data_IF_062902921600
#
_entry.id   IF_062902921600
#
_cell.length_a   1.000
_cell.length_b   1.000
_cell.length_c   1.000
_cell.angle_alpha   90.00
_cell.angle_beta   90.00
_cell.angle_gamma   90.00
#
_symmetry.space_group_name_H-M   'P 1'
#
loop_
_entity.id
_entity.type
_entity.pdbx_description
1 polymer ?
#
# COMPACT_ATOMS: atom_id res chain seq x y z
N UNK A 1 35.96 -8.71 25.30
CA UNK A 1 35.00 -7.97 25.40
C UNK A 1 33.75 -8.33 24.43
N UNK A 2 32.81 -9.01 25.31
CA UNK A 2 31.91 -9.76 24.28
C UNK A 2 30.77 -8.59 23.80
N UNK A 3 30.82 -8.65 22.70
CA UNK A 3 29.92 -7.67 21.66
C UNK A 3 28.36 -8.28 22.41
N UNK A 4 27.71 -7.29 23.18
CA UNK A 4 26.44 -7.59 23.37
C UNK A 4 25.64 -7.34 21.97
N UNK A 5 24.86 -8.68 21.73
CA UNK A 5 23.85 -8.94 20.99
C UNK A 5 22.66 -8.80 21.58
N UNK A 6 22.36 -7.09 21.12
CA UNK A 6 20.73 -6.59 21.45
C UNK A 6 19.77 -8.07 20.89
N UNK A 7 18.50 -8.18 22.21
CA UNK A 7 17.18 -8.75 22.16
C UNK A 7 17.41 -9.28 20.85
N UNK A 8 17.28 -10.51 20.00
CA UNK A 8 16.41 -11.42 19.34
C UNK A 8 14.63 -10.86 18.84
N UNK A 9 14.42 -10.66 18.07
CA UNK A 9 12.55 -10.53 17.92
C UNK A 9 11.70 -11.33 19.12
N UNK A 10 12.34 -12.62 19.71
CA UNK A 10 11.89 -13.63 20.04
C UNK A 10 12.11 -13.21 21.55
N UNK A 11 11.97 -12.44 22.77
CA UNK A 11 12.49 -11.82 23.82
C UNK A 11 11.27 -11.88 24.29
N UNK A 12 10.29 -12.36 25.33
CA UNK A 12 8.98 -12.35 26.01
C UNK A 12 9.32 -10.94 27.17
N UNK A 13 9.27 -9.67 26.49
CA UNK A 13 9.75 -8.60 27.65
C UNK A 13 8.59 -8.71 28.93
N UNK A 14 7.59 -9.02 28.66
CA UNK A 14 6.38 -9.13 29.69
C UNK A 14 6.99 -10.26 31.33
N UNK A 15 8.03 -10.85 30.54
CA UNK A 15 8.16 -12.07 31.70
C UNK A 15 9.43 -11.56 32.59
N UNK A 16 10.34 -10.44 31.54
CA UNK A 16 11.65 -9.54 32.39
C UNK A 16 10.73 -8.33 33.33
N UNK A 17 11.95 -8.51 34.92
CA UNK A 17 12.40 -7.51 35.50
C UNK A 17 12.32 -6.02 35.04
N UNK A 18 12.02 -4.75 35.41
CA UNK A 18 12.17 -3.81 34.60
C UNK A 18 13.65 -3.56 34.28
N UNK A 19 14.73 -3.51 35.52
CA UNK A 19 16.09 -3.27 35.86
C UNK A 19 16.79 -4.22 34.59
N UNK A 20 16.34 -5.47 34.38
CA UNK A 20 16.36 -6.30 33.37
C UNK A 20 16.44 -6.32 32.09
N UNK A 21 15.66 -5.33 31.56
CA UNK A 21 14.51 -4.97 30.47
C UNK A 21 15.74 -3.92 29.97
N UNK A 22 15.97 -2.98 30.81
CA UNK A 22 16.93 -1.66 30.61
C UNK A 22 17.94 -2.38 30.31
N UNK A 23 18.76 -3.33 31.06
CA UNK A 23 20.02 -3.92 30.89
C UNK A 23 20.23 -4.57 29.39
N UNK A 24 18.91 -5.13 28.74
CA UNK A 24 19.13 -5.47 27.91
C UNK A 24 18.99 -4.67 26.64
N UNK A 25 18.39 -3.40 26.82
CA UNK A 25 18.25 -2.59 25.79
C UNK A 25 19.61 -1.17 26.03
N UNK A 26 20.86 -1.64 27.22
CA UNK A 26 21.48 -0.69 27.47
C UNK A 26 20.95 0.84 27.65
N UNK A 27 19.74 1.01 28.24
CA UNK A 27 18.69 2.37 28.19
C UNK A 27 18.38 2.29 30.06
N UNK A 28 18.80 3.69 30.24
CA UNK A 28 18.34 4.14 31.46
C UNK A 28 17.09 4.94 31.74
N UNK A 29 15.98 4.73 32.79
CA UNK A 29 14.98 4.94 32.57
C UNK A 29 14.79 6.26 32.70
N UNK A 30 15.54 7.28 33.33
CA UNK A 30 15.78 8.46 34.00
C UNK A 30 16.63 9.70 32.58
N UNK A 31 17.59 9.25 31.96
CA UNK A 31 18.44 9.56 30.90
C UNK A 31 17.95 9.28 29.47
N UNK A 32 17.35 8.38 29.47
CA UNK A 32 17.02 7.96 27.92
C UNK A 32 18.66 7.76 27.21
N UNK A 33 18.36 7.26 26.39
CA UNK A 33 19.40 6.87 25.36
C UNK A 33 20.26 8.61 24.54
N UNK A 34 21.50 8.48 24.57
CA UNK A 34 22.23 9.68 24.22
C UNK A 34 21.94 9.51 22.36
N UNK A 35 21.76 10.82 21.97
CA UNK A 35 21.95 11.36 20.43
C UNK A 35 22.31 10.30 19.33
N UNK A 36 23.57 9.81 19.79
CA UNK A 36 24.62 9.14 19.27
C UNK A 36 23.99 7.12 18.81
N UNK A 37 23.72 7.42 20.30
CA UNK A 37 22.97 5.48 20.26
C UNK A 37 21.60 5.44 19.67
N UNK A 38 20.77 6.64 19.79
CA UNK A 38 19.86 6.99 18.80
C UNK A 38 19.82 6.73 17.50
N UNK A 39 20.97 7.56 16.85
CA UNK A 39 21.18 7.34 15.49
C UNK A 39 21.74 5.98 14.83
N UNK A 40 22.64 5.63 15.83
CA UNK A 40 22.76 4.02 15.50
C UNK A 40 22.01 3.10 15.44
N UNK A 41 21.08 3.26 16.46
CA UNK A 41 19.51 2.64 16.67
C UNK A 41 18.88 2.58 15.28
N UNK A 42 18.78 4.04 15.00
CA UNK A 42 18.12 4.58 13.77
C UNK A 42 18.68 3.82 12.41
N UNK A 43 19.78 3.49 12.56
CA UNK A 43 20.23 2.83 10.74
C UNK A 43 20.34 1.53 11.32
N UNK A 44 20.08 0.41 12.02
CA UNK A 44 20.36 -0.51 12.81
C UNK A 44 18.56 -1.56 12.55
N UNK A 45 17.59 -0.75 13.25
CA UNK A 45 16.42 -1.38 13.01
C UNK A 45 15.37 -0.40 12.21
N UNK A 46 15.71 0.49 11.18
CA UNK A 46 14.94 1.32 10.63
C UNK A 46 13.54 2.45 11.50
N UNK A 47 13.34 3.37 10.84
CA UNK A 47 12.05 3.89 11.28
C UNK A 47 11.14 3.40 12.13
N UNK A 48 10.28 3.80 12.81
CA UNK A 48 9.35 3.06 13.54
C UNK A 48 8.21 3.35 12.73
N UNK A 49 8.13 2.50 10.84
CA UNK A 49 7.11 2.74 10.68
C UNK A 49 6.12 1.60 10.39
N UNK A 50 5.04 1.01 9.91
CA UNK A 50 4.33 0.01 9.54
C UNK A 50 5.06 -0.19 7.21
N UNK A 51 6.00 -0.99 6.84
CA UNK A 51 6.01 -1.20 5.71
C UNK A 51 4.42 -1.31 5.24
N UNK A 52 4.28 0.01 4.43
CA UNK A 52 3.25 -0.30 3.53
C UNK A 52 3.75 -0.74 2.30
N UNK A 53 3.41 -1.71 1.79
CA UNK A 53 3.66 -2.09 0.03
C UNK A 53 3.73 -0.77 -0.61
N UNK A 54 5.43 -0.11 -0.36
CA UNK A 54 5.85 0.63 -1.57
C UNK A 54 4.33 1.26 -2.57
N UNK A 55 4.41 2.58 -2.26
CA UNK A 55 3.84 3.05 -3.54
C UNK A 55 3.95 2.28 -5.24
N UNK A 56 3.35 2.10 -5.66
CA UNK A 56 3.37 1.41 -7.17
C UNK A 56 4.61 2.08 -8.22
N UNK A 57 5.57 1.22 -8.30
CA UNK A 57 6.41 2.09 -8.99
C UNK A 57 5.50 2.76 -10.46
N UNK A 58 6.31 3.74 -10.81
CA UNK A 58 5.94 4.75 -11.99
C UNK A 58 5.45 3.68 -13.41
N UNK A 59 6.82 2.70 -13.17
CA UNK A 59 6.29 1.40 -14.66
C UNK A 59 5.12 0.50 -14.10
N UNK A 60 5.07 0.35 -13.06
CA UNK A 60 3.61 -0.93 -12.61
C UNK A 60 2.16 0.20 -12.78
N UNK A 61 2.78 1.48 -12.62
CA UNK A 61 1.29 2.50 -12.50
C UNK A 61 0.70 2.66 -14.79
N UNK A 62 2.28 3.00 -15.14
CA UNK A 62 1.92 2.51 -17.07
C UNK A 62 1.58 1.53 -16.96
N UNK A 63 2.00 0.16 -16.98
CA UNK A 63 1.91 -1.26 -17.02
C UNK A 63 0.19 -1.10 -17.02
N UNK A 64 -0.02 -1.07 -15.58
CA UNK A 64 -1.43 -1.49 -14.83
C UNK A 64 -2.85 -0.64 -16.90
N UNK A 65 -2.32 0.47 -16.98
CA UNK A 65 -3.03 1.20 -17.85
C UNK A 65 -3.11 0.50 -18.82
N UNK A 66 -2.23 -0.58 -19.72
CA UNK A 66 -2.53 -1.70 -20.20
C UNK A 66 -2.99 -2.35 -20.06
N UNK A 67 -3.68 -3.32 -19.07
CA UNK A 67 -4.38 -4.21 -18.59
C UNK A 67 -5.68 -4.14 -18.70
N UNK A 68 -5.86 -2.93 -18.97
CA UNK A 68 -7.53 -2.22 -19.35
C UNK A 68 -7.76 -3.06 -20.45
N UNK A 69 -9.09 -3.81 -20.53
CA UNK A 69 -9.96 -4.72 -21.59
C UNK A 69 -9.64 -3.66 -23.18
N UNK A 70 -10.55 -2.42 -22.21
CA UNK A 70 -10.85 -1.63 -23.57
C UNK A 70 -9.55 -0.66 -24.07
N UNK A 71 -8.35 -0.69 -23.83
CA UNK A 71 -7.28 -0.48 -24.24
C UNK A 71 -6.38 -1.31 -25.13
N UNK A 72 -6.91 -2.73 -24.24
CA UNK A 72 -6.10 -4.03 -25.09
C UNK A 72 -7.16 -4.33 -26.42
N UNK A 73 -8.33 -3.94 -26.83
CA UNK A 73 -8.97 -3.81 -27.52
C UNK A 73 -9.05 -3.35 -28.49
N UNK A 74 -8.89 -1.63 -28.39
CA UNK A 74 -7.92 -0.59 -29.55
C UNK A 74 -6.36 -1.44 -29.38
N UNK A 75 -5.56 -1.38 -29.03
CA UNK A 75 -4.55 -1.98 -29.39
C UNK A 75 -4.43 -3.18 -30.61
N UNK A 76 -5.38 -4.38 -30.50
CA UNK A 76 -5.98 -5.39 -31.08
C UNK A 76 -6.53 -4.25 -32.32
N UNK A 77 -7.67 -3.55 -32.54
CA UNK A 77 -7.83 -2.83 -33.53
C UNK A 77 -6.81 -2.42 -34.18
N UNK A 78 -5.71 -1.16 -33.69
CA UNK A 78 -4.66 -0.77 -34.01
C UNK A 78 -3.64 -1.81 -34.91
N UNK A 79 -3.39 -3.10 -34.21
CA UNK A 79 -2.96 -4.31 -34.75
C UNK A 79 -3.45 -4.80 -36.38
N UNK A 80 -4.52 -4.83 -36.29
CA UNK A 80 -5.35 -5.38 -37.10
C UNK A 80 -5.55 -4.22 -38.92
N UNK A 81 -5.89 -3.18 -38.04
CA UNK A 81 -6.10 -1.70 -39.25
C UNK A 81 -4.39 -1.43 -40.11
N UNK A 82 -3.49 -1.80 -38.98
CA UNK A 82 -2.20 -1.64 -39.29
C UNK A 82 -1.29 -2.88 -40.16
N UNK A 83 -2.14 -3.87 -40.00
CA UNK A 83 -2.04 -4.82 -41.00
C UNK A 83 -2.44 -5.09 -42.55
N UNK A 84 -3.77 -4.53 -41.98
CA UNK A 84 -4.75 -4.58 -43.71
C UNK A 84 -4.21 -3.01 -44.42
N UNK A 85 -3.42 -2.05 -43.47
CA UNK A 85 -2.87 -0.72 -44.41
C UNK A 85 -1.18 -1.56 -44.92
N UNK A 86 -0.45 -2.21 -44.38
CA UNK A 86 0.31 -2.73 -44.92
C UNK A 86 0.24 -3.54 -46.11
N UNK A 87 -0.50 -4.39 -46.02
CA UNK A 87 -1.05 -4.97 -47.09
C UNK A 87 -1.40 -4.26 -48.50
N UNK A 88 -1.92 -3.34 -48.42
CA UNK A 88 -2.42 -2.98 -49.60
C UNK A 88 -1.38 -1.18 -49.65
N UNK A 89 -0.51 -1.39 -48.52
CA UNK A 89 0.38 -0.56 -49.33
C UNK A 89 1.50 -1.17 -50.01
N UNK A 90 2.04 -2.51 -49.66
CA UNK A 90 2.73 -3.46 -50.53
C UNK A 90 1.90 -3.91 -52.31
N UNK A 91 0.61 -3.92 -51.92
CA UNK A 91 -0.25 -4.26 -53.44
C UNK A 91 -0.25 -3.34 -54.39
N UNK A 92 0.40 -1.78 -53.94
CA UNK A 92 -0.01 -0.54 -54.50
C UNK A 92 -1.31 -0.46 -54.89
N UNK A 93 -2.76 -0.75 -54.19
CA UNK A 93 -3.84 -0.35 -53.68
C UNK A 93 -4.29 0.92 -53.56
N UNK A 94 -3.32 1.77 -53.17
CA UNK A 94 -3.68 3.00 -52.08
C UNK A 94 -3.87 4.15 -53.98
N UNK A 95 -4.92 5.09 -53.11
CA UNK A 95 -5.63 5.69 -53.82
C UNK A 95 -5.15 7.36 -53.84
N UNK A 96 -4.76 7.93 -54.70
CA UNK A 96 -4.18 9.25 -55.10
C UNK A 96 -4.32 9.93 -54.51
N UNK A 97 -3.50 10.41 -53.17
CA UNK A 97 -3.87 11.49 -52.10
C UNK A 97 -4.41 10.72 -50.86
N UNK A 98 -4.10 9.46 -50.40
CA UNK A 98 -4.79 8.94 -49.27
C UNK A 98 -3.10 9.13 -48.73
N UNK A 99 -3.57 8.95 -47.46
CA UNK A 99 -2.44 8.92 -46.28
C UNK A 99 -2.32 7.50 -45.89
N UNK A 100 -1.01 6.74 -46.04
CA UNK A 100 -0.98 5.13 -45.39
C UNK A 100 -1.12 5.01 -43.67
N UNK A 101 -1.51 4.29 -43.28
CA UNK A 101 -1.70 4.33 -41.92
C UNK A 101 -2.60 5.26 -41.18
N UNK A 102 -3.36 6.27 -41.83
CA UNK A 102 -3.95 7.05 -41.38
C UNK A 102 -4.65 6.67 -39.78
N UNK A 103 -5.66 5.66 -40.05
CA UNK A 103 -6.41 5.35 -39.17
C UNK A 103 -5.45 4.35 -38.19
N UNK A 104 -4.46 3.68 -38.62
CA UNK A 104 -3.68 3.13 -37.34
C UNK A 104 -3.11 4.07 -36.41
N UNK A 105 -2.15 5.21 -37.04
CA UNK A 105 -2.01 6.30 -36.70
C UNK A 105 -2.94 7.02 -35.47
N UNK A 106 -4.00 7.27 -35.53
CA UNK A 106 -5.21 7.80 -34.76
C UNK A 106 -5.26 7.22 -33.90
N UNK A 107 -5.50 5.65 -34.06
CA UNK A 107 -6.02 4.67 -32.90
C UNK A 107 -4.78 4.75 -31.90
N UNK A 108 -3.02 4.63 -32.45
CA UNK A 108 -2.15 4.76 -31.30
C UNK A 108 -2.16 6.03 -31.27
N UNK A 109 -2.25 6.96 -31.29
CA UNK A 109 -2.42 8.20 -30.90
C UNK A 109 -3.17 8.53 -29.57
N UNK A 110 -4.39 7.80 -29.47
CA UNK A 110 -5.50 7.89 -28.83
C UNK A 110 -5.16 6.69 -27.78
N UNK A 111 -4.50 5.98 -28.12
CA UNK A 111 -3.88 4.88 -26.97
C UNK A 111 -2.79 5.20 -26.21
N UNK A 112 -1.67 6.34 -26.58
CA UNK A 112 -0.82 6.60 -26.03
C UNK A 112 -1.67 8.00 -25.73
N UNK A 113 -2.58 8.58 -25.98
CA UNK A 113 -2.90 9.96 -24.81
C UNK A 113 -3.89 9.21 -23.72
N UNK A 114 -4.87 8.26 -23.86
CA UNK A 114 -4.96 7.60 -22.93
C UNK A 114 -4.48 7.11 -22.00
N UNK A 115 -3.21 6.25 -22.16
CA UNK A 115 -1.89 5.65 -21.04
C UNK A 115 -1.09 7.18 -20.68
N UNK A 116 -1.17 8.11 -20.86
CA UNK A 116 -0.43 9.19 -20.51
C UNK A 116 -1.26 9.87 -19.86
N UNK A 117 -2.26 10.37 -20.15
CA UNK A 117 -3.99 10.56 -19.09
C UNK A 117 -3.85 10.00 -17.52
N UNK A 118 -4.02 8.89 -18.02
CA UNK A 118 -4.15 7.64 -16.84
C UNK A 118 -3.18 7.36 -15.65
N UNK A 119 -2.12 7.43 -16.48
CA UNK A 119 -0.98 7.35 -15.64
C UNK A 119 -0.43 9.03 -14.77
N UNK A 120 -0.92 10.06 -16.00
CA UNK A 120 -0.82 11.69 -14.84
C UNK A 120 -2.16 11.44 -13.74
N UNK A 121 -3.35 11.05 -13.70
CA UNK A 121 -4.29 10.85 -13.36
C UNK A 121 -4.13 10.00 -11.86
N UNK A 122 -3.29 8.75 -11.69
CA UNK A 122 -2.91 7.99 -11.12
C UNK A 122 -1.55 8.58 -9.83
N UNK A 123 -1.10 9.26 -11.01
CA UNK A 123 0.39 9.46 -9.95
C UNK A 123 -0.10 10.62 -9.12
N UNK A 124 -1.13 11.62 -9.57
CA UNK A 124 -1.78 12.46 -8.93
C UNK A 124 -2.38 12.38 -7.87
N UNK A 125 -3.00 11.41 -7.82
CA UNK A 125 -4.25 10.77 -6.60
C UNK A 125 -3.30 10.42 -5.79
N UNK A 126 -1.81 9.24 -5.86
CA UNK A 126 -0.69 8.57 -4.90
C UNK A 126 -0.12 10.11 -4.70
N UNK A 127 0.18 10.65 -5.11
CA UNK A 127 0.91 11.76 -4.52
C UNK A 127 0.12 12.60 -3.83
N UNK A 128 -1.14 12.93 -3.89
CA UNK A 128 -2.19 13.86 -3.06
C UNK A 128 -2.48 12.71 -1.61
N UNK A 129 -2.35 11.69 -1.86
CA UNK A 129 -2.66 10.65 -0.70
C UNK A 129 -1.02 10.39 0.24
N UNK A 130 0.10 10.26 -0.43
CA UNK A 130 1.47 10.34 0.40
C UNK A 130 1.44 11.79 1.28
N UNK A 131 0.90 13.10 0.57
CA UNK A 131 0.93 14.63 1.03
C UNK A 131 -0.20 14.49 2.49
N UNK A 132 -1.21 13.68 2.18
CA UNK A 132 -2.37 13.64 3.44
C UNK A 132 -1.70 13.07 4.61
N UNK A 133 -1.09 11.76 4.05
CA UNK A 133 -0.25 10.60 5.10
C UNK A 133 1.13 11.21 6.15
N UNK A 134 1.51 12.51 5.24
CA UNK A 134 2.85 13.11 5.86
C UNK A 134 2.01 14.02 6.67
N UNK A 135 1.08 14.74 6.89
CA UNK A 135 0.59 15.83 8.04
C UNK A 135 0.01 14.86 9.08
N UNK A 136 -0.15 13.76 9.20
CA UNK A 136 -0.55 12.76 9.86
C UNK A 136 0.45 12.29 11.27
N UNK A 137 1.71 12.36 11.04
CA UNK A 137 2.83 11.89 11.89
C UNK A 137 2.59 12.44 12.93
N UNK A 138 2.15 11.59 14.17
CA UNK A 138 1.86 11.91 15.36
C UNK A 138 3.51 12.52 16.01
N UNK A 139 3.53 13.18 17.24
CA UNK A 139 4.70 13.24 17.68
C UNK A 139 4.20 12.69 19.29
N UNK A 140 5.92 12.02 19.49
CA UNK A 140 5.80 11.45 20.64
C UNK A 140 6.90 11.96 21.94
N UNK A 141 6.36 11.83 23.06
CA UNK A 141 7.54 12.80 24.24
C UNK A 141 8.29 11.46 24.47
N UNK A 142 9.49 11.78 24.51
CA UNK A 142 10.93 10.74 24.92
C UNK A 142 11.70 11.06 25.94
N UNK A 143 12.50 10.49 26.74
CA UNK A 143 14.06 10.89 27.45
C UNK A 143 14.83 10.68 26.66
N UNK A 144 15.59 11.90 26.58
CA UNK A 144 16.95 11.09 25.87
C UNK A 144 17.59 12.50 25.76
N UNK A 145 19.16 11.82 26.58
CA UNK A 145 20.26 12.57 27.38
C UNK A 145 19.96 13.16 28.53
N UNK A 146 18.32 12.91 29.42
CA UNK A 146 18.21 13.56 30.69
C UNK A 146 17.01 14.52 30.67
N UNK A 147 16.84 14.74 29.24
CA UNK A 147 15.55 15.99 28.92
C UNK A 147 14.15 15.12 27.98
N UNK A 148 13.50 16.15 28.31
CA UNK A 148 12.04 15.51 27.44
C UNK A 148 12.23 16.07 26.32
N UNK A 149 11.74 15.21 25.46
CA UNK A 149 11.95 16.01 23.81
C UNK A 149 10.56 15.02 23.17
N UNK A 150 10.14 16.12 22.13
CA UNK A 150 9.06 15.62 21.57
C UNK A 150 9.71 15.18 19.91
N UNK A 151 9.72 13.99 19.83
CA UNK A 151 10.65 13.13 18.39
C UNK A 151 8.84 13.09 17.56
N UNK A 152 9.37 12.84 16.17
CA UNK A 152 8.22 12.38 15.20
C UNK A 152 8.42 11.05 15.58
N UNK A 153 7.07 10.16 15.61
CA UNK A 153 6.62 8.88 16.27
C UNK A 153 7.84 7.93 15.44
N UNK A 154 8.24 8.26 13.84
CA UNK A 154 8.72 7.56 12.89
C UNK A 154 10.27 6.96 13.74
N UNK A 155 10.80 8.17 14.33
CA UNK A 155 11.83 8.19 14.75
C UNK A 155 12.28 7.65 16.39
N UNK A 156 11.69 7.19 16.67
CA UNK A 156 11.45 6.25 18.21
C UNK A 156 12.59 4.95 17.46
N UNK A 157 13.03 4.42 18.57
CA UNK A 157 14.06 3.45 18.94
C UNK A 157 13.59 2.44 19.71
N UNK A 158 13.93 1.14 19.76
CA UNK A 158 14.36 -0.06 20.26
C UNK A 158 15.51 0.47 21.87
N UNK A 159 14.65 0.96 23.13
CA UNK A 159 15.70 1.41 24.42
C UNK A 159 15.67 2.80 24.46
N UNK A 160 14.22 3.46 23.80
CA UNK A 160 14.11 4.89 24.28
C UNK A 160 12.77 4.84 25.41
N UNK A 161 12.71 5.86 25.87
CA UNK A 161 11.85 6.11 27.00
C UNK A 161 10.79 6.91 26.74
N UNK A 162 9.57 6.28 26.35
CA UNK A 162 8.81 7.19 25.89
C UNK A 162 7.29 7.29 27.08
N UNK A 163 7.38 8.85 27.53
CA UNK A 163 5.66 9.11 28.28
C UNK A 163 4.37 9.03 27.54
N UNK A 164 3.96 8.23 28.66
CA UNK A 164 2.21 8.21 28.27
C UNK A 164 1.48 9.24 29.33
N UNK A 165 0.23 9.41 28.38
CA UNK A 165 -0.37 10.63 29.04
C UNK A 165 -1.48 10.50 28.28
N UNK A 166 -2.79 10.93 29.47
CA UNK A 166 -4.07 10.54 28.62
C UNK A 166 -4.67 11.08 27.68
N UNK A 167 -5.02 10.71 27.06
CA UNK A 167 -5.51 11.02 25.18
C UNK A 167 -4.28 10.50 24.22
N UNK A 168 -3.09 10.15 24.48
CA UNK A 168 -2.12 9.74 23.95
C UNK A 168 -2.22 8.24 23.14
N UNK A 169 -1.94 8.57 21.47
CA UNK A 169 -1.84 7.13 21.10
C UNK A 169 -0.69 6.43 20.91
N UNK A 170 -0.32 5.39 21.46
CA UNK A 170 1.19 5.12 21.87
C UNK A 170 1.60 4.46 20.38
N UNK A 171 2.73 4.55 20.71
CA UNK A 171 3.74 4.92 19.10
C UNK A 171 4.67 3.48 18.88
N UNK A 172 4.84 2.94 19.93
CA UNK A 172 5.58 1.14 19.61
C UNK A 172 5.09 0.44 20.76
N UNK A 173 5.68 -0.16 20.70
CA UNK A 173 5.10 -1.33 21.31
C UNK A 173 6.64 -1.34 22.57
N UNK A 174 6.16 -1.66 24.22
CA UNK A 174 7.18 -1.48 25.13
C UNK A 174 6.50 -2.15 26.59
N UNK A 175 7.52 -1.97 27.25
CA UNK A 175 7.78 -2.58 28.67
C UNK A 175 7.65 -1.39 29.70
N UNK A 176 6.37 -1.30 30.06
CA UNK A 176 6.18 -0.34 31.16
C UNK A 176 7.45 -0.41 31.75
N UNK A 177 7.50 0.67 32.60
CA UNK A 177 8.74 0.89 33.49
C UNK A 177 8.24 1.61 34.95
N UNK A 178 7.15 2.64 34.99
CA UNK A 178 6.43 3.76 35.86
C UNK A 178 5.43 3.77 35.44
N UNK A 179 4.36 3.63 36.31
CA UNK A 179 2.93 3.89 36.30
C UNK A 179 1.76 4.37 37.24
N UNK A 180 0.95 5.29 36.86
CA UNK A 180 0.24 6.20 38.23
C UNK A 180 -1.16 5.85 37.79
N UNK A 181 -1.80 4.55 37.64
CA UNK A 181 -3.43 4.96 37.33
C UNK A 181 -3.57 4.65 35.64
N UNK A 182 -2.60 4.20 35.39
CA UNK A 182 -2.85 4.02 33.88
C UNK A 182 -3.67 3.09 33.09
N UNK A 183 -4.20 3.81 32.37
CA UNK A 183 -5.46 3.01 31.71
C UNK A 183 -5.18 3.12 30.25
N UNK A 184 -5.72 1.67 29.87
CA UNK A 184 -5.35 1.92 27.77
C UNK A 184 -6.34 1.07 27.08
N UNK A 185 -6.85 1.37 26.38
CA UNK A 185 -7.65 0.77 25.71
C UNK A 185 -6.89 0.10 24.28
N UNK A 186 -7.29 -1.42 24.24
CA UNK A 186 -6.06 -1.90 23.30
C UNK A 186 -7.40 -3.16 22.16
N UNK A 187 -8.41 -2.32 22.23
CA UNK A 187 -9.28 -2.96 21.23
C UNK A 187 -9.15 -3.27 19.61
N UNK A 188 -8.25 -2.51 19.27
CA UNK A 188 -7.24 -2.44 18.19
C UNK A 188 -6.91 -3.99 17.88
N UNK A 189 -6.20 -3.93 19.08
CA UNK A 189 -5.79 -5.82 19.08
C UNK A 189 -6.28 -6.83 19.89
N UNK A 190 -6.80 -6.64 20.67
CA UNK A 190 -7.89 -7.61 21.09
C UNK A 190 -9.01 -7.80 21.21
N UNK A 191 -9.75 -6.66 20.72
CA UNK A 191 -11.14 -6.58 19.98
C UNK A 191 -12.27 -6.39 21.39
N UNK A 192 -11.63 -6.27 22.10
CA UNK A 192 -11.95 -5.71 24.12
C UNK A 192 -12.07 -4.50 23.86
N UNK A 193 -13.43 -3.85 24.22
CA UNK A 193 -13.85 -2.57 24.66
C UNK A 193 -13.47 -1.75 25.72
N UNK A 194 -13.36 -2.82 26.96
CA UNK A 194 -13.30 -2.46 28.06
C UNK A 194 -11.31 -1.69 28.06
N UNK A 195 -11.42 -0.52 29.09
CA UNK A 195 -9.82 0.01 29.21
C UNK A 195 -9.17 -1.19 30.10
N UNK A 196 -8.08 -1.77 29.66
CA UNK A 196 -7.39 -2.76 30.81
C UNK A 196 -6.11 -1.48 31.91
N UNK A 197 -6.51 -2.01 32.81
CA UNK A 197 -5.47 -1.34 34.00
C UNK A 197 -3.71 -1.83 34.05
N UNK A 198 -3.17 -1.20 33.13
CA UNK A 198 -1.47 -1.44 33.35
C UNK A 198 -0.52 -1.09 34.86
N UNK A 199 0.52 -2.29 34.89
CA UNK A 199 0.73 -2.54 36.12
C UNK A 199 2.69 -2.24 36.13
N UNK A 200 3.41 -1.88 36.52
CA UNK A 200 4.63 -2.30 35.61
C UNK A 200 5.10 -2.88 36.74
N UNK A 201 4.98 -3.23 37.92
CA UNK A 201 5.74 -3.92 39.16
C UNK A 201 5.51 -5.41 38.85
N UNK A 202 4.46 -5.91 37.80
CA UNK A 202 4.77 -7.50 37.64
C UNK A 202 5.21 -7.88 36.71
N UNK A 203 5.73 -9.31 37.06
CA UNK A 203 6.31 -9.97 35.98
C UNK A 203 5.42 -11.34 35.47
N UNK A 204 5.65 -11.59 34.46
CA UNK A 204 4.30 -12.54 33.81
C UNK A 204 4.66 -13.67 33.12
N UNK A 205 4.37 -14.60 33.69
CA UNK A 205 4.33 -16.35 32.98
C UNK A 205 4.94 -15.99 31.62
N UNK A 206 5.51 -16.73 30.83
CA UNK A 206 6.01 -16.42 29.36
C UNK A 206 5.14 -16.83 28.18
N UNK A 207 4.13 -18.05 28.85
CA UNK A 207 2.93 -17.99 27.83
C UNK A 207 1.91 -17.33 28.32
N UNK A 208 2.04 -15.99 28.81
CA UNK A 208 0.75 -15.00 29.03
C UNK A 208 0.15 -14.89 27.56
N UNK A 209 -1.02 -14.68 27.58
CA UNK A 209 -1.46 -14.56 26.34
C UNK A 209 -1.64 -12.73 26.30
N UNK A 210 -1.53 -12.42 24.87
CA UNK A 210 -1.59 -10.59 24.34
C UNK A 210 -2.24 -9.91 25.29
N UNK A 211 -3.70 -9.88 25.49
CA UNK A 211 -4.63 -9.29 26.80
C UNK A 211 -4.21 -9.30 27.54
N UNK A 212 -3.74 -10.12 28.40
CA UNK A 212 -3.54 -10.34 29.45
C UNK A 212 -1.70 -10.03 29.94
N UNK A 213 -1.13 -9.25 29.12
CA UNK A 213 -0.10 -8.80 29.54
C UNK A 213 -0.02 -7.37 30.05
N UNK A 214 -0.39 -7.31 31.04
CA UNK A 214 -0.74 -5.88 31.63
C UNK A 214 0.80 -5.13 31.99
N UNK A 215 2.09 -5.41 31.70
CA UNK A 215 2.91 -4.88 32.06
C UNK A 215 3.46 -4.43 30.76
N UNK A 216 2.92 -4.88 29.67
CA UNK A 216 3.39 -4.10 28.26
C UNK A 216 2.30 -3.06 27.87
N UNK A 217 2.41 -2.33 26.86
CA UNK A 217 1.58 -1.57 26.02
C UNK A 217 1.96 -1.68 24.58
N UNK A 218 0.89 -1.38 23.43
CA UNK A 218 0.76 -1.72 22.26
C UNK A 218 1.10 -0.48 21.35
N UNK A 219 1.63 -0.34 20.17
CA UNK A 219 1.39 0.46 19.13
C UNK A 219 0.29 0.43 18.56
N UNK A 220 -0.55 1.62 18.35
CA UNK A 220 -1.95 1.82 17.90
C UNK A 220 -3.40 1.37 18.79
N UNK A 221 -2.69 1.40 20.20
CA UNK A 221 -3.76 1.39 21.20
C UNK A 221 -3.53 2.96 21.63
N UNK A 222 -4.84 3.26 23.05
CA UNK A 222 -5.02 4.87 23.15
C UNK A 222 -4.96 4.77 25.08
N UNK A 223 -4.40 5.42 25.42
CA UNK A 223 -4.38 5.81 26.90
C UNK A 223 -4.95 6.60 27.09
N UNK A 224 -6.23 5.82 27.90
CA UNK A 224 -7.22 6.67 28.53
C UNK A 224 -7.46 7.43 29.64
N UNK A 225 -6.66 6.85 30.40
CA UNK A 225 -6.17 7.51 31.87
C UNK A 225 -5.18 7.28 32.17
N UNK A 226 -4.68 7.86 33.10
CA UNK A 226 -3.33 8.20 33.82
C UNK A 226 -1.85 8.34 32.59
N UNK A 227 -0.89 8.04 33.41
CA UNK A 227 0.11 8.14 32.98
C UNK A 227 1.61 7.17 33.10
N UNK A 228 2.34 7.33 32.23
CA UNK A 228 3.43 6.35 33.12
C UNK A 228 4.79 6.23 31.82
N UNK A 229 5.99 5.83 32.29
CA UNK A 229 7.09 5.92 31.43
C UNK A 229 7.40 4.21 30.86
N UNK A 230 7.37 4.18 29.42
CA UNK A 230 7.80 2.90 28.66
C UNK A 230 8.42 2.89 28.46
N UNK A 231 9.92 1.83 28.20
CA UNK A 231 10.70 1.40 27.60
C UNK A 231 10.19 0.65 26.30
N UNK A 232 10.64 1.12 25.56
CA UNK A 232 10.75 1.47 24.19
C UNK A 232 11.55 -0.23 23.51
N UNK A 233 10.65 -1.54 23.32
CA UNK A 233 10.95 -2.67 23.06
C UNK A 233 10.99 -3.14 21.34
N UNK A 234 10.05 -2.84 20.82
CA UNK A 234 9.78 -3.02 19.25
C UNK A 234 8.96 -2.02 18.52
N UNK A 235 9.44 -1.57 17.39
CA UNK A 235 9.06 -0.83 16.41
C UNK A 235 8.89 -1.38 14.87
N UNK A 236 7.89 -0.83 14.33
CA UNK A 236 7.73 -0.77 12.91
C UNK A 236 7.20 -2.17 12.97
N UNK A 237 7.90 -2.91 11.97
CA UNK A 237 6.95 -4.22 11.25
C UNK A 237 7.25 -5.45 12.86
N UNK A 238 8.25 -4.97 13.83
CA UNK A 238 8.63 -5.85 15.04
C UNK A 238 7.85 -5.57 16.08
N UNK A 239 6.83 -5.22 15.60
CA UNK A 239 5.47 -4.31 17.10
C UNK A 239 4.40 -5.69 16.83
N UNK A 240 3.21 -5.96 17.69
CA UNK A 240 2.44 -6.71 17.53
C UNK A 240 1.26 -6.14 16.50
N UNK A 241 1.08 -5.22 16.52
CA UNK A 241 0.84 -4.79 15.19
C UNK A 241 1.07 -4.82 13.84
N UNK A 242 2.54 -4.42 13.79
CA UNK A 242 3.44 -4.82 13.24
C UNK A 242 3.29 -6.22 12.24
N UNK A 243 3.31 -7.25 12.99
CA UNK A 243 2.89 -8.55 12.81
C UNK A 243 1.53 -8.67 12.18
N UNK A 244 0.55 -8.11 12.51
CA UNK A 244 -0.73 -8.23 12.23
C UNK A 244 -0.66 -7.78 10.53
N UNK A 245 -0.06 -6.69 10.57
CA UNK A 245 0.35 -6.01 9.00
C UNK A 245 0.89 -7.04 8.18
N UNK A 246 1.99 -7.85 8.80
CA UNK A 246 2.71 -9.05 7.76
C UNK A 246 1.86 -9.83 7.23
N UNK A 247 0.68 -10.41 7.93
CA UNK A 247 -0.25 -11.51 7.81
C UNK A 247 -1.61 -11.03 7.20
N UNK A 248 -1.71 -9.55 6.96
CA UNK A 248 -2.54 -8.96 6.16
C UNK A 248 -2.11 -8.61 4.69
N UNK A 249 -0.85 -8.65 4.89
CA UNK A 249 -0.05 -7.77 3.15
C UNK A 249 -0.05 -9.46 2.28
N UNK A 250 -0.24 -10.15 2.73
CA UNK A 250 -0.53 -11.65 1.99
C UNK A 250 -1.95 -11.90 1.30
N UNK A 251 -2.75 -11.24 1.98
CA UNK A 251 -4.46 -11.06 1.45
C UNK A 251 -3.96 -10.43 -0.14
N UNK A 252 -4.49 -10.68 -1.31
CA UNK A 252 -4.51 -9.72 -2.53
C UNK A 252 -6.14 -9.02 -2.11
N UNK A 253 -5.95 -7.78 -2.68
CA UNK A 253 -6.68 -6.65 -2.74
C UNK A 253 -7.91 -7.17 -3.67
N UNK A 254 -9.04 -8.21 -2.72
CA UNK A 254 -10.29 -8.18 -3.77
C UNK A 254 -10.81 -6.94 -4.54
N UNK A 255 -11.18 -6.75 -5.38
CA UNK A 255 -12.06 -5.57 -5.74
C UNK A 255 -13.19 -5.37 -5.66
N UNK A 256 -13.65 -4.27 -5.25
CA UNK A 256 -14.56 -4.15 -4.92
C UNK A 256 -15.64 -4.10 -5.21
N UNK A 257 -17.06 -4.31 -5.08
CA UNK A 257 -18.54 -4.99 -5.71
C UNK A 257 -18.75 -3.82 -6.97
N UNK A 258 -18.76 -2.88 -6.39
CA UNK A 258 -19.15 -1.73 -7.51
C UNK A 258 -18.04 -1.87 -9.04
N UNK A 259 -16.60 -2.09 -8.40
CA UNK A 259 -15.45 -2.19 -9.63
C UNK A 259 -15.38 -3.44 -9.94
N UNK A 260 -16.01 -4.78 -9.54
CA UNK A 260 -16.35 -5.51 -10.28
C UNK A 260 -17.63 -5.71 -11.22
N UNK A 261 -18.61 -5.11 -10.81
CA UNK A 261 -19.66 -4.72 -11.76
C UNK A 261 -19.21 -3.67 -12.80
N UNK A 262 -18.70 -2.66 -12.83
CA UNK A 262 -17.95 -1.81 -13.99
C UNK A 262 -16.85 -2.59 -14.84
N UNK A 263 -16.36 -3.48 -14.47
CA UNK A 263 -15.49 -4.96 -15.07
C UNK A 263 -16.43 -5.20 -16.06
N UNK A 264 -17.47 -6.37 -15.05
CA UNK A 264 -18.55 -6.85 -16.11
C UNK A 264 -19.69 -5.48 -17.42
N UNK A 265 -19.88 -4.71 -16.85
CA UNK A 265 -20.32 -3.65 -17.91
C UNK A 265 -19.02 -3.29 -19.21
N UNK A 266 -17.86 -3.58 -18.83
CA UNK A 266 -17.00 -3.52 -19.46
C UNK A 266 -16.72 -4.97 -20.51
N UNK A 267 -16.65 -5.49 -20.12
CA UNK A 267 -16.77 -6.96 -20.85
C UNK A 267 -17.79 -6.90 -21.30
N UNK A 268 -19.32 -6.45 -21.30
CA UNK A 268 -20.28 -7.38 -21.86
C UNK A 268 -20.37 -6.15 -22.67
N UNK A 269 -20.22 -4.88 -22.98
CA UNK A 269 -19.78 -3.79 -24.07
C UNK A 269 -18.88 -4.20 -25.01
N UNK A 270 -17.74 -4.45 -24.60
CA UNK A 270 -16.88 -5.13 -25.37
C UNK A 270 -17.15 -6.66 -26.19
N UNK A 271 -17.76 -7.58 -25.37
CA UNK A 271 -18.17 -8.76 -26.21
C UNK A 271 -19.36 -8.32 -27.62
N UNK A 272 -20.07 -7.50 -26.85
CA UNK A 272 -21.51 -7.23 -27.77
C UNK A 272 -21.20 -6.14 -29.25
N UNK A 273 -19.51 -5.50 -29.10
CA UNK A 273 -19.26 -4.85 -29.86
C UNK A 273 -18.63 -5.84 -31.06
N UNK A 274 -17.91 -6.55 -30.68
CA UNK A 274 -17.21 -7.75 -31.55
C UNK A 274 -18.30 -8.78 -32.19
N UNK A 275 -19.39 -9.45 -31.11
CA UNK A 275 -20.57 -9.84 -32.04
C UNK A 275 -21.34 -8.94 -32.95
N UNK A 276 -21.70 -7.54 -32.82
CA UNK A 276 -21.63 -6.56 -34.23
C UNK A 276 -20.60 -6.87 -35.00
N UNK A 277 -19.40 -6.81 -34.96
CA UNK A 277 -18.70 -6.70 -35.63
C UNK A 277 -17.96 -8.06 -36.74
N UNK A 278 -18.88 -9.09 -36.09
CA UNK A 278 -18.80 -10.15 -36.63
C UNK A 278 -20.32 -10.57 -37.49
N UNK A 279 -21.52 -9.64 -37.63
CA UNK A 279 -22.62 -9.75 -37.80
C UNK A 279 -22.46 -9.20 -38.92
N UNK A 280 -21.90 -7.74 -38.75
CA UNK A 280 -21.66 -6.87 -39.89
C UNK A 280 -20.77 -7.41 -41.15
N UNK A 281 -19.95 -7.69 -41.08
CA UNK A 281 -18.42 -8.94 -41.63
C UNK A 281 -19.03 -9.86 -42.56
N UNK A 282 -19.56 -10.72 -41.44
CA UNK A 282 -20.72 -12.37 -42.32
C UNK A 282 -21.38 -11.86 -43.34
N UNK A 283 -22.71 -10.73 -42.82
CA UNK A 283 -23.57 -10.36 -43.54
C UNK A 283 -23.16 -9.78 -44.79
N UNK A 284 -22.30 -8.91 -44.47
CA UNK A 284 -21.30 -8.17 -45.98
C UNK A 284 -20.86 -9.29 -46.79
N UNK A 285 -20.47 -9.87 -46.35
CA UNK A 285 -19.39 -11.11 -47.15
C UNK A 285 -20.97 -12.00 -48.03
N UNK A 286 -21.82 -12.22 -46.90
CA UNK A 286 -22.85 -13.15 -47.77
C UNK A 286 -23.42 -12.26 -48.81
N UNK A 287 -23.82 -11.27 -48.54
CA UNK A 287 -24.53 -10.20 -48.91
C UNK A 287 -23.98 -10.31 -50.55
N UNK A 288 -22.52 -10.02 -50.78
CA UNK A 288 -21.53 -9.50 -51.64
C UNK A 288 -21.29 -10.68 -52.55
N UNK A 289 -21.31 -12.08 -51.82
CA UNK A 289 -21.27 -13.63 -52.27
C UNK A 289 -19.66 -13.57 -53.07
N UNK A 290 -18.92 -13.11 -52.57
CA UNK A 290 -17.26 -13.42 -52.65
C UNK A 290 -17.20 -12.19 -51.73
N UNK A 291 -15.52 -12.32 -51.09
CA UNK A 291 -14.78 -11.84 -50.39
C UNK A 291 -14.27 -10.70 -50.45
N UNK A 292 -14.31 -10.46 -51.56
CA UNK A 292 -13.89 -8.72 -52.35
C UNK A 292 -14.05 -7.58 -51.03
N UNK A 293 -15.42 -7.48 -50.21
CA UNK A 293 -15.72 -6.21 -49.79
C UNK A 293 -15.09 -6.34 -48.55
N UNK A 294 -14.63 -7.51 -47.91
CA UNK A 294 -13.79 -7.98 -46.78
C UNK A 294 -13.17 -6.85 -45.74
N UNK A 295 -12.47 -6.16 -47.20
CA UNK A 295 -11.56 -5.30 -46.02
C UNK A 295 -12.01 -3.53 -45.76
N UNK A 296 -12.68 -3.21 -46.72
CA UNK A 296 -13.80 -2.41 -46.25
C UNK A 296 -15.06 -2.83 -45.55
N UNK A 297 -15.53 -3.71 -45.27
CA UNK A 297 -16.24 -4.24 -43.61
C UNK A 297 -15.45 -4.13 -42.64
N UNK A 298 -14.43 -4.66 -42.56
CA UNK A 298 -13.41 -4.61 -41.34
C UNK A 298 -13.13 -3.44 -41.35
N UNK A 299 -12.79 -2.63 -41.95
CA UNK A 299 -12.25 -1.09 -41.86
C UNK A 299 -13.95 -0.18 -40.94
N UNK A 300 -14.63 -0.24 -41.46
CA UNK A 300 -15.96 -0.05 -40.59
C UNK A 300 -16.71 -0.73 -39.78
N UNK A 301 -16.28 -1.79 -39.26
CA UNK A 301 -16.27 -2.51 -38.20
C UNK A 301 -15.86 -2.26 -37.12
N UNK A 302 -14.61 -1.83 -37.48
CA UNK A 302 -13.57 -1.68 -36.69
C UNK A 302 -13.47 -0.21 -36.28
N UNK A 303 -13.98 0.74 -36.74
CA UNK A 303 -14.18 2.01 -36.65
C UNK A 303 -15.35 2.33 -35.86
N UNK A 304 -16.16 1.69 -36.00
CA UNK A 304 -17.71 1.12 -34.89
C UNK A 304 -17.35 0.49 -33.58
N UNK A 305 -16.10 -0.57 -33.85
CA UNK A 305 -15.57 -1.10 -32.41
C UNK A 305 -15.24 -0.02 -31.19
N UNK A 306 -14.31 0.72 -32.38
CA UNK A 306 -13.84 1.69 -31.56
C UNK A 306 -14.40 2.97 -31.01
N UNK A 307 -15.63 3.57 -31.63
CA UNK A 307 -16.61 4.33 -31.27
C UNK A 307 -17.64 3.78 -30.26
N UNK A 308 -17.61 2.32 -29.85
CA UNK A 308 -18.66 1.85 -28.37
C UNK A 308 -17.45 2.12 -27.20
N UNK A 309 -16.28 2.08 -27.48
CA UNK A 309 -14.98 2.27 -26.42
C UNK A 309 -15.53 3.59 -25.51
N UNK A 310 -16.18 3.47 -23.96
CA UNK A 310 -16.31 5.07 -23.61
C UNK A 310 -14.93 5.75 -23.57
#
# INVERSE_FOLDING_TARGET
MSANSLPESSTTWHSLEVDKALGLLNSNADSGLTTEEVEQRLQKYGPNELEEHGGRSAWEILFDQFKNIMLLMLIAVAFISGSLDFISWQAGELKPGEIPFKDTIAILAIVILNGILGYVQESRAEQALAALKKLASPSVRVIRSGKLVDVAAKDIVPGDVMLLEAGVQISADGRLIEQANLQVRESALTGEAEAVNKQASLQLPEDTSLGDRINVVYQGTEVVQGRGKVLVTNTGMTTELGKIATMLQSVENEPTPLQQRMTQLGNVLVSGSLVLVAIVVVGGVIQAGNFSPLRDLLEVSLSMAVAVVP
#
